data_IF_313298753686
#
_entry.id   IF_313298753686
#
_cell.length_a   1.000
_cell.length_b   1.000
_cell.length_c   1.000
_cell.angle_alpha   90.00
_cell.angle_beta   90.00
_cell.angle_gamma   90.00
#
_symmetry.space_group_name_H-M   'P 1'
#
loop_
_entity.id
_entity.type
_entity.pdbx_description
1 polymer ?
#
# COMPACT_ATOMS: atom_id res chain seq x y z
N UNK A 1 -57.89 -38.22 -6.87
CA UNK A 1 -58.46 -39.19 -6.34
C UNK A 1 -57.97 -40.00 -5.47
N UNK A 2 -58.69 -39.76 -4.50
CA UNK A 2 -58.22 -40.98 -3.19
C UNK A 2 -57.16 -40.83 -2.26
N UNK A 3 -56.97 -39.83 -0.98
CA UNK A 3 -57.40 -40.80 0.11
C UNK A 3 -56.40 -42.31 0.59
N UNK A 4 -56.02 -42.23 1.59
CA UNK A 4 -56.06 -41.47 3.07
C UNK A 4 -55.12 -42.04 4.01
N UNK A 5 -54.44 -41.97 5.25
CA UNK A 5 -55.63 -41.95 6.23
C UNK A 5 -54.00 -41.83 7.27
N UNK A 6 -54.47 -40.98 8.37
CA UNK A 6 -54.83 -40.38 9.49
C UNK A 6 -53.70 -41.88 10.33
N UNK A 7 -53.31 -41.22 11.61
CA UNK A 7 -53.54 -41.02 13.00
C UNK A 7 -52.66 -40.45 14.10
N UNK A 8 -52.69 -39.34 14.43
CA UNK A 8 -53.20 -38.60 15.54
C UNK A 8 -52.43 -38.64 16.75
N UNK A 9 -51.89 -38.51 17.85
CA UNK A 9 -52.52 -38.29 19.20
C UNK A 9 -52.01 -36.79 20.06
N UNK A 10 -53.25 -36.18 20.20
CA UNK A 10 -53.30 -34.81 20.80
C UNK A 10 -52.95 -34.70 21.95
N UNK A 11 -52.76 -33.66 23.14
CA UNK A 11 -53.56 -33.34 23.55
C UNK A 11 -53.07 -31.76 24.39
N UNK A 12 -53.68 -30.59 24.05
CA UNK A 12 -53.66 -29.79 24.83
C UNK A 12 -52.48 -28.44 25.31
N UNK A 13 -52.70 -27.27 24.87
CA UNK A 13 -53.36 -26.15 24.60
C UNK A 13 -53.40 -25.69 26.75
N UNK A 14 -52.68 -24.85 26.54
CA UNK A 14 -53.09 -23.34 26.92
C UNK A 14 -52.07 -21.57 27.52
N UNK A 15 -53.01 -20.83 27.36
CA UNK A 15 -52.65 -19.88 27.97
C UNK A 15 -51.61 -18.97 28.84
N UNK A 16 -50.91 -18.35 28.49
CA UNK A 16 -50.47 -16.88 29.27
C UNK A 16 -51.57 -16.02 29.87
N UNK A 17 -52.36 -14.95 30.69
CA UNK A 17 -51.07 -14.22 30.49
C UNK A 17 -50.96 -13.33 31.73
N UNK A 18 -49.79 -12.13 32.10
CA UNK A 18 -49.55 -11.03 32.82
C UNK A 18 -50.14 -10.87 33.96
N UNK A 19 -48.62 -9.78 34.33
CA UNK A 19 -48.62 -8.34 35.08
C UNK A 19 -48.41 -8.58 36.76
N UNK A 20 -46.96 -8.34 37.45
CA UNK A 20 -47.25 -7.09 38.64
C UNK A 20 -45.39 -7.13 38.49
N UNK A 21 -45.62 -5.60 38.37
CA UNK A 21 -44.70 -4.49 39.48
C UNK A 21 -44.39 -4.99 40.76
N UNK A 22 -42.77 -4.13 40.93
CA UNK A 22 -42.46 -3.98 42.12
C UNK A 22 -41.03 -3.52 41.80
N UNK A 23 -40.70 -2.19 41.91
CA UNK A 23 -39.56 -1.41 42.69
C UNK A 23 -40.23 -0.77 43.89
N UNK A 24 -39.21 -0.31 44.93
CA UNK A 24 -38.73 0.76 45.70
C UNK A 24 -37.18 1.06 45.55
N UNK A 25 -36.86 1.85 45.19
CA UNK A 25 -36.26 2.97 46.05
C UNK A 25 -35.43 2.98 47.05
N UNK A 26 -33.99 3.16 47.15
CA UNK A 26 -33.20 4.91 47.36
C UNK A 26 -32.10 4.82 48.78
N UNK A 27 -31.59 5.84 49.02
CA UNK A 27 -30.92 6.00 50.05
C UNK A 27 -29.14 5.46 49.96
N UNK A 28 -28.22 5.86 49.63
CA UNK A 28 -27.01 7.02 49.75
C UNK A 28 -26.36 6.94 50.90
N UNK A 29 -25.05 6.54 51.07
CA UNK A 29 -23.51 7.60 51.52
C UNK A 29 -22.60 7.16 50.87
N UNK A 30 -22.26 8.37 50.57
CA UNK A 30 -20.67 9.36 50.47
C UNK A 30 -19.34 8.42 50.88
N UNK A 31 -18.36 8.39 49.77
CA UNK A 31 -16.56 8.69 50.14
C UNK A 31 -16.07 7.91 51.66
N UNK A 32 -15.51 7.08 51.32
CA UNK A 32 -13.98 7.34 52.23
C UNK A 32 -12.77 6.65 51.20
N UNK A 33 -12.08 7.28 51.17
CA UNK A 33 -10.51 7.49 49.91
C UNK A 33 -9.80 8.00 50.98
N UNK A 34 -8.31 6.92 51.43
CA UNK A 34 -7.26 6.84 52.00
C UNK A 34 -6.20 5.67 51.29
N UNK A 35 -5.20 5.93 50.63
CA UNK A 35 -3.94 6.53 50.64
C UNK A 35 -3.29 5.45 51.15
N UNK A 36 -1.60 5.34 50.98
CA UNK A 36 -1.28 4.53 50.20
C UNK A 36 0.22 3.83 51.32
N UNK A 37 0.32 2.44 51.18
CA UNK A 37 1.80 1.30 51.71
C UNK A 37 2.62 0.59 50.91
N UNK A 38 3.61 1.08 50.95
CA UNK A 38 5.00 0.31 50.66
C UNK A 38 5.65 -0.80 50.96
N UNK A 39 5.88 -1.90 50.14
CA UNK A 39 6.65 -2.81 49.86
C UNK A 39 7.14 -4.00 51.36
N UNK A 40 7.61 -5.22 50.92
CA UNK A 40 8.98 -5.85 50.00
C UNK A 40 9.11 -7.18 49.80
N UNK A 41 10.27 -7.50 49.20
CA UNK A 41 10.61 -8.41 48.04
C UNK A 41 10.39 -10.02 48.15
N UNK A 42 10.23 -10.28 47.23
CA UNK A 42 10.82 -12.00 46.52
C UNK A 42 11.53 -12.06 45.19
N UNK A 43 12.68 -13.19 44.95
CA UNK A 43 12.86 -13.40 43.27
C UNK A 43 13.62 -14.65 43.80
N UNK A 44 13.93 -15.71 42.90
CA UNK A 44 13.25 -16.32 41.51
C UNK A 44 12.48 -17.68 41.42
N UNK A 45 11.92 -17.58 40.28
CA UNK A 45 11.49 -18.72 40.01
C UNK A 45 11.51 -19.13 38.99
N UNK A 46 12.16 -19.89 38.51
CA UNK A 46 12.43 -20.22 36.82
C UNK A 46 10.91 -21.02 36.24
N UNK A 47 10.81 -19.69 35.01
CA UNK A 47 9.67 -20.19 33.96
C UNK A 47 10.62 -20.13 32.38
N UNK A 48 10.92 -21.06 31.99
CA UNK A 48 11.35 -20.76 30.43
C UNK A 48 10.61 -19.58 29.72
N UNK A 49 10.57 -18.87 29.21
CA UNK A 49 9.92 -18.29 27.61
C UNK A 49 10.52 -18.03 26.88
N UNK A 50 10.15 -18.91 26.15
CA UNK A 50 10.57 -18.42 24.20
C UNK A 50 9.98 -17.56 24.56
N UNK A 51 10.73 -16.82 23.46
CA UNK A 51 10.63 -15.56 22.91
C UNK A 51 10.07 -15.37 21.35
N UNK A 52 8.83 -15.26 21.38
CA UNK A 52 8.20 -15.21 20.22
C UNK A 52 7.33 -13.63 20.45
N UNK A 53 8.20 -12.64 20.26
CA UNK A 53 6.97 -11.32 20.59
C UNK A 53 6.95 -10.60 19.00
N UNK A 54 5.81 -11.14 18.58
CA UNK A 54 5.23 -10.39 17.61
C UNK A 54 2.92 -10.45 17.34
N UNK A 55 2.76 -10.08 18.87
CA UNK A 55 1.60 -10.77 18.74
C UNK A 55 0.61 -8.99 19.71
N UNK A 56 1.61 -8.24 20.24
CA UNK A 56 1.10 -6.87 20.84
C UNK A 56 0.01 -5.87 20.13
N UNK A 57 0.08 -5.85 18.99
CA UNK A 57 -0.29 -4.90 18.10
C UNK A 57 -1.85 -4.59 18.07
N UNK A 58 -2.76 -5.68 18.16
CA UNK A 58 -4.23 -6.10 18.02
C UNK A 58 -5.45 -5.56 19.52
N UNK A 59 -4.56 -4.35 20.59
CA UNK A 59 -5.46 -3.97 21.53
C UNK A 59 -5.61 -2.72 21.30
N UNK A 60 -5.05 -1.56 20.88
CA UNK A 60 -5.66 -0.31 20.89
C UNK A 60 -6.82 0.04 19.70
N UNK A 61 -7.20 -0.79 19.17
CA UNK A 61 -8.12 -0.90 17.96
C UNK A 61 -10.07 -0.87 18.61
N UNK A 62 -9.98 -1.55 19.81
CA UNK A 62 -11.35 -1.76 20.59
C UNK A 62 -11.27 -0.30 21.56
N UNK A 63 -10.53 0.12 22.43
CA UNK A 63 -10.80 1.53 22.94
C UNK A 63 -11.16 2.79 22.47
N UNK A 64 -10.73 2.65 20.67
CA UNK A 64 -10.92 4.63 20.03
C UNK A 64 -12.40 4.68 19.63
N UNK A 65 -12.80 3.44 19.84
CA UNK A 65 -14.58 3.38 19.25
C UNK A 65 -15.61 4.32 20.24
N UNK A 66 -15.33 4.02 21.15
CA UNK A 66 -16.55 4.71 22.45
C UNK A 66 -16.53 6.08 22.83
N UNK A 67 -15.13 6.67 22.53
CA UNK A 67 -14.47 8.18 22.72
C UNK A 67 -15.22 8.86 21.45
N UNK A 68 -14.88 8.31 20.35
CA UNK A 68 -15.27 9.44 19.25
C UNK A 68 -16.80 9.24 19.28
N UNK A 69 -17.83 8.27 19.74
CA UNK A 69 -19.05 8.93 19.37
C UNK A 69 -19.68 10.00 20.53
N UNK A 70 -19.03 9.99 21.55
CA UNK A 70 -19.28 11.29 22.36
C UNK A 70 -18.91 12.19 21.93
N UNK A 71 -17.67 12.69 21.32
CA UNK A 71 -17.56 14.28 20.55
C UNK A 71 -17.75 14.63 19.36
N UNK A 72 -18.34 13.75 18.84
CA UNK A 72 -19.28 13.78 17.05
C UNK A 72 -20.61 14.39 17.68
N UNK A 73 -21.30 14.21 18.27
CA UNK A 73 -22.46 14.23 18.74
C UNK A 73 -22.45 15.86 19.27
N UNK A 74 -21.82 16.05 20.20
CA UNK A 74 -21.48 17.62 21.14
C UNK A 74 -21.10 18.30 19.70
N UNK A 75 -20.83 18.37 18.31
CA UNK A 75 -20.09 19.41 17.15
C UNK A 75 -21.60 19.63 16.51
N UNK A 76 -22.45 18.91 16.38
CA UNK A 76 -23.80 18.55 15.58
C UNK A 76 -24.75 19.01 16.57
N UNK A 77 -25.04 19.45 17.76
CA UNK A 77 -26.36 19.71 18.51
C UNK A 77 -25.70 21.10 18.11
N UNK A 78 -24.48 21.78 18.61
CA UNK A 78 -23.99 23.11 18.90
C UNK A 78 -25.00 24.24 18.20
N UNK A 79 -24.31 24.14 16.58
CA UNK A 79 -25.42 24.67 15.36
C UNK A 79 -26.96 24.90 15.61
N UNK A 80 -27.82 23.58 16.36
CA UNK A 80 -28.73 23.36 16.43
C UNK A 80 -29.90 24.55 17.18
N UNK A 81 -29.33 24.72 18.55
CA UNK A 81 -29.90 25.33 19.60
C UNK A 81 -29.23 26.90 19.16
N UNK A 82 -28.90 27.54 18.45
CA UNK A 82 -28.71 29.02 17.82
C UNK A 82 -29.07 29.76 16.48
N UNK A 83 -29.99 28.76 15.65
CA UNK A 83 -30.60 28.83 14.72
C UNK A 83 -32.09 28.32 14.33
N UNK A 84 -32.95 29.34 14.81
CA UNK A 84 -34.13 29.01 15.05
C UNK A 84 -35.49 29.09 13.90
N UNK A 85 -34.65 28.39 12.92
CA UNK A 85 -36.00 27.95 11.87
C UNK A 85 -35.48 26.47 11.17
N UNK A 86 -34.53 26.02 11.50
CA UNK A 86 -34.69 24.84 11.21
C UNK A 86 -33.67 23.56 12.26
N UNK A 87 -33.54 22.72 12.97
CA UNK A 87 -32.55 22.71 13.50
C UNK A 87 -32.13 21.17 13.29
N UNK A 88 -32.73 20.55 11.56
CA UNK A 88 -32.83 18.97 11.78
C UNK A 88 -31.84 19.27 9.96
N UNK A 89 -31.73 20.40 9.70
CA UNK A 89 -31.43 20.34 8.42
C UNK A 89 -29.25 20.18 8.41
N UNK A 90 -28.72 20.66 9.09
CA UNK A 90 -27.00 20.35 9.42
C UNK A 90 -27.03 18.73 9.70
N UNK A 91 -28.26 18.26 10.66
CA UNK A 91 -27.69 16.86 10.82
C UNK A 91 -28.44 15.90 9.61
N UNK A 92 -29.27 16.69 8.67
CA UNK A 92 -29.80 15.74 7.59
C UNK A 92 -28.75 15.76 6.39
N UNK A 93 -27.71 17.16 6.48
CA UNK A 93 -26.82 17.33 5.18
C UNK A 93 -25.73 16.09 5.77
N UNK A 94 -24.96 16.62 6.95
CA UNK A 94 -24.35 15.68 7.69
C UNK A 94 -24.18 13.90 7.32
N UNK A 95 -25.40 13.52 7.42
CA UNK A 95 -26.28 12.25 7.36
C UNK A 95 -25.80 11.98 5.38
N UNK A 96 -26.47 12.63 4.62
CA UNK A 96 -26.35 12.56 3.09
C UNK A 96 -24.65 12.47 3.14
N UNK A 97 -23.94 13.39 3.59
CA UNK A 97 -22.38 13.60 3.20
C UNK A 97 -21.67 12.48 3.70
N UNK A 98 -22.13 11.66 4.83
CA UNK A 98 -21.29 10.19 5.13
C UNK A 98 -21.91 9.13 4.37
N UNK A 99 -23.46 9.00 3.91
CA UNK A 99 -24.24 8.21 3.71
C UNK A 99 -23.30 8.01 2.06
N UNK A 100 -22.93 9.49 1.15
CA UNK A 100 -21.96 9.79 0.11
C UNK A 100 -20.69 9.02 0.11
N UNK A 101 -20.08 9.38 1.22
CA UNK A 101 -19.05 8.49 1.38
C UNK A 101 -18.75 7.37 1.97
N UNK A 102 -19.72 6.57 2.69
CA UNK A 102 -19.61 5.35 2.61
C UNK A 102 -19.80 4.63 1.52
N UNK A 103 -21.34 5.12 0.45
CA UNK A 103 -21.16 4.66 -1.04
C UNK A 103 -20.01 4.49 -1.92
N UNK A 104 -19.28 5.73 -1.72
CA UNK A 104 -17.64 5.89 -2.45
C UNK A 104 -16.67 4.88 -1.64
N UNK A 105 -16.61 4.80 -0.37
CA UNK A 105 -15.50 3.76 -0.04
C UNK A 105 -16.19 2.32 -0.07
N UNK A 106 -17.33 2.22 -0.34
CA UNK A 106 -18.16 0.65 -0.51
C UNK A 106 -17.27 0.17 -2.07
N UNK A 107 -17.57 1.43 -2.89
CA UNK A 107 -17.23 1.33 -4.30
C UNK A 107 -15.71 1.31 -4.57
N UNK A 108 -14.88 2.03 -3.75
CA UNK A 108 -13.15 1.98 -3.62
C UNK A 108 -13.29 0.63 -3.54
N UNK A 109 -13.65 0.12 -1.94
CA UNK A 109 -13.57 -1.29 -1.76
C UNK A 109 -13.46 -2.42 -2.58
N UNK A 110 -15.21 -2.16 -3.47
CA UNK A 110 -15.57 -3.11 -4.45
C UNK A 110 -14.21 -2.94 -5.51
N UNK A 111 -13.69 -1.89 -5.77
CA UNK A 111 -12.85 -1.52 -6.72
C UNK A 111 -11.70 -2.05 -6.63
N UNK A 112 -10.99 -2.08 -4.93
CA UNK A 112 -9.69 -2.97 -4.87
C UNK A 112 -10.37 -4.48 -4.40
N UNK A 113 -11.27 -5.06 -4.15
CA UNK A 113 -11.36 -6.30 -4.26
C UNK A 113 -12.09 -7.25 -5.50
N UNK A 114 -11.85 -5.98 -6.63
CA UNK A 114 -12.14 -6.00 -8.18
C UNK A 114 -11.16 -6.54 -8.63
N UNK A 115 -9.94 -5.76 -7.81
CA UNK A 115 -8.22 -6.00 -8.58
C UNK A 115 -8.20 -7.13 -8.10
N UNK A 116 -7.67 -7.91 -9.01
CA UNK A 116 -7.63 -9.62 -8.40
C UNK A 116 -5.73 -9.24 -7.90
N UNK A 117 -6.08 -9.76 -6.50
CA UNK A 117 -5.08 -9.94 -5.44
C UNK A 117 -3.27 -10.60 -6.89
N UNK A 118 -2.52 -9.27 -6.43
CA UNK A 118 -1.31 -9.45 -6.90
C UNK A 118 -0.71 -11.12 -7.13
N UNK A 119 -1.04 -11.51 -8.51
CA UNK A 119 -0.63 -13.43 -8.46
C UNK A 119 0.69 -13.89 -7.68
N UNK A 120 0.29 -14.61 -6.87
CA UNK A 120 1.17 -14.93 -5.93
C UNK A 120 2.28 -16.44 -6.91
N UNK A 121 3.59 -15.63 -7.55
CA UNK A 121 3.78 -16.62 -8.55
C UNK A 121 4.95 -17.23 -7.43
N UNK A 122 5.01 -17.23 -6.13
CA UNK A 122 5.60 -18.14 -4.80
C UNK A 122 5.80 -19.37 -5.48
N UNK A 123 4.57 -19.76 -6.14
CA UNK A 123 4.50 -21.56 -6.36
C UNK A 123 5.14 -21.74 -7.60
N UNK A 124 4.92 -20.59 -9.02
CA UNK A 124 5.58 -20.90 -10.07
C UNK A 124 7.16 -20.90 -9.86
N UNK A 125 7.16 -20.27 -9.15
CA UNK A 125 9.27 -20.23 -8.82
C UNK A 125 9.59 -21.45 -8.38
N UNK A 126 8.83 -21.77 -7.35
CA UNK A 126 9.11 -22.94 -6.65
C UNK A 126 9.05 -24.43 -7.41
N UNK A 127 7.74 -23.91 -8.43
CA UNK A 127 7.49 -25.31 -9.61
C UNK A 127 9.15 -25.20 -10.80
N UNK A 128 9.20 -23.82 -10.97
CA UNK A 128 10.41 -24.17 -12.07
C UNK A 128 11.86 -24.24 -11.60
N UNK A 129 11.51 -23.77 -9.96
CA UNK A 129 13.14 -24.72 -9.20
C UNK A 129 13.11 -26.21 -9.57
N UNK A 130 12.15 -26.97 -8.93
CA UNK A 130 11.66 -27.84 -8.87
C UNK A 130 12.04 -28.65 -10.57
N UNK A 131 11.53 -28.03 -11.37
CA UNK A 131 11.83 -28.63 -13.03
C UNK A 131 13.44 -28.00 -13.28
N UNK A 132 13.43 -27.35 -12.93
CA UNK A 132 15.40 -27.40 -13.21
C UNK A 132 16.04 -28.46 -11.96
N UNK A 133 15.55 -29.05 -11.47
CA UNK A 133 16.28 -30.04 -10.52
C UNK A 133 15.99 -31.26 -11.25
N UNK A 134 14.65 -31.60 -11.35
CA UNK A 134 14.31 -32.84 -12.10
C UNK A 134 15.31 -32.87 -13.51
N UNK A 135 15.08 -31.98 -14.29
CA UNK A 135 16.15 -31.95 -15.66
C UNK A 135 17.34 -31.99 -15.61
N UNK A 136 18.10 -31.86 -14.48
CA UNK A 136 19.54 -32.00 -13.87
C UNK A 136 19.58 -33.57 -13.12
N UNK A 137 18.83 -34.10 -12.54
CA UNK A 137 18.66 -35.77 -12.64
C UNK A 137 18.39 -35.99 -13.68
N UNK A 138 18.10 -36.05 -14.41
CA UNK A 138 17.29 -37.02 -15.65
C UNK A 138 19.02 -37.02 -16.61
N UNK A 139 19.46 -35.93 -17.07
CA UNK A 139 20.91 -35.76 -17.14
C UNK A 139 21.91 -36.73 -16.66
N UNK A 140 21.70 -36.46 -15.46
CA UNK A 140 22.84 -37.09 -14.46
C UNK A 140 22.75 -38.77 -14.88
N UNK A 141 21.28 -39.59 -15.22
CA UNK A 141 20.80 -40.54 -15.00
C UNK A 141 21.36 -41.25 -16.13
N UNK A 142 21.48 -40.30 -17.58
CA UNK A 142 21.10 -40.66 -19.15
C UNK A 142 23.01 -40.52 -19.01
N UNK A 143 23.51 -39.93 -18.42
CA UNK A 143 25.25 -39.80 -18.38
C UNK A 143 25.72 -41.11 -17.92
N UNK A 144 25.17 -41.42 -16.87
CA UNK A 144 25.43 -42.59 -16.00
C UNK A 144 24.83 -43.76 -16.96
N UNK A 145 23.51 -43.92 -17.98
CA UNK A 145 23.85 -44.91 -18.91
C UNK A 145 24.07 -45.32 -20.27
N UNK A 146 25.33 -44.11 -20.65
CA UNK A 146 25.68 -43.58 -21.57
C UNK A 146 27.17 -44.53 -20.98
N UNK A 147 27.83 -44.19 -19.77
CA UNK A 147 29.04 -44.61 -19.07
C UNK A 147 28.89 -46.27 -19.70
N UNK A 148 27.63 -46.87 -18.71
CA UNK A 148 27.45 -48.22 -19.14
C UNK A 148 27.48 -48.91 -20.10
N UNK A 149 26.57 -48.15 -21.06
CA UNK A 149 26.77 -48.91 -22.35
C UNK A 149 28.05 -48.64 -23.12
N UNK A 150 28.85 -47.95 -22.64
CA UNK A 150 30.41 -47.97 -23.44
C UNK A 150 31.17 -49.00 -22.34
N UNK A 151 31.01 -49.16 -21.27
CA UNK A 151 31.40 -50.09 -20.56
C UNK A 151 31.20 -51.92 -21.24
N UNK A 152 30.11 -51.71 -21.37
CA UNK A 152 29.34 -52.85 -21.95
C UNK A 152 29.94 -53.26 -23.48
N UNK A 153 30.34 -52.12 -24.26
CA UNK A 153 30.72 -52.65 -25.44
C UNK A 153 32.23 -52.59 -25.06
N UNK A 154 32.98 -52.32 -24.68
CA UNK A 154 34.52 -52.38 -23.81
C UNK A 154 34.26 -54.21 -23.87
N UNK A 155 33.29 -54.51 -23.08
CA UNK A 155 33.78 -55.94 -22.26
C UNK A 155 33.19 -56.75 -23.68
N UNK A 156 31.94 -56.02 -24.67
CA UNK A 156 31.93 -57.15 -26.28
C UNK A 156 33.24 -57.10 -27.01
N UNK A 157 33.88 -55.95 -26.68
CA UNK A 157 34.94 -55.74 -27.69
C UNK A 157 36.21 -56.56 -27.51
N UNK A 158 36.12 -56.58 -26.04
CA UNK A 158 37.53 -57.83 -25.47
C UNK A 158 37.29 -59.51 -25.32
N UNK A 159 35.86 -59.30 -25.40
CA UNK A 159 35.51 -60.74 -25.60
C UNK A 159 35.43 -61.79 -27.07
N UNK A 160 35.14 -60.21 -28.10
CA UNK A 160 35.78 -60.68 -29.44
C UNK A 160 37.08 -61.05 -29.41
N UNK A 161 37.98 -60.13 -29.21
CA UNK A 161 39.19 -59.99 -29.13
C UNK A 161 40.05 -61.25 -28.96
N UNK A 162 39.53 -62.36 -27.47
CA UNK A 162 39.65 -63.07 -26.89
C UNK A 162 39.42 -64.52 -27.44
N UNK A 163 38.61 -64.32 -28.64
CA UNK A 163 37.83 -65.54 -29.25
C UNK A 163 39.04 -65.91 -29.97
N UNK A 164 39.63 -67.35 -29.92
CA UNK A 164 40.67 -67.95 -30.52
C UNK A 164 40.00 -68.06 -32.28
N UNK A 165 40.71 -67.43 -33.19
CA UNK A 165 40.94 -67.45 -34.84
C UNK A 165 41.01 -69.08 -34.99
N UNK A 166 40.09 -69.62 -34.24
CA UNK A 166 40.22 -71.17 -34.93
C UNK A 166 39.42 -71.65 -36.15
N UNK A 167 40.10 -71.65 -36.86
CA UNK A 167 39.55 -72.17 -38.94
C UNK A 167 38.97 -71.33 -39.58
N UNK A 168 39.41 -70.25 -40.30
CA UNK A 168 38.87 -70.07 -41.49
C UNK A 168 37.89 -68.63 -41.35
N UNK A 169 38.23 -67.94 -40.91
CA UNK A 169 37.33 -66.73 -41.23
C UNK A 169 36.83 -66.72 -42.74
N UNK A 170 35.06 -66.78 -43.63
CA UNK A 170 34.99 -66.55 -44.60
C UNK A 170 34.92 -65.26 -44.82
N UNK A 171 35.33 -64.65 -46.06
CA UNK A 171 35.50 -63.63 -46.48
C UNK A 171 34.07 -62.38 -46.21
N UNK A 172 33.03 -63.23 -46.10
CA UNK A 172 31.51 -62.95 -45.65
C UNK A 172 31.79 -62.43 -44.20
N UNK A 173 32.34 -62.85 -43.58
CA UNK A 173 32.03 -63.05 -42.09
C UNK A 173 32.55 -61.23 -41.67
N UNK A 174 34.15 -61.49 -41.99
CA UNK A 174 34.78 -60.10 -42.22
C UNK A 174 33.94 -58.73 -42.67
N UNK A 175 33.49 -59.25 -44.12
CA UNK A 175 32.31 -58.13 -44.76
C UNK A 175 31.46 -57.63 -43.75
N UNK A 176 30.52 -58.35 -42.72
CA UNK A 176 29.61 -58.54 -42.37
C UNK A 176 29.85 -57.65 -41.07
N UNK A 177 31.14 -58.09 -40.35
CA UNK A 177 32.11 -57.43 -39.02
C UNK A 177 31.74 -55.99 -39.62
N UNK A 178 32.35 -55.64 -40.70
CA UNK A 178 33.38 -54.28 -41.39
C UNK A 178 31.62 -53.42 -41.52
N UNK A 179 30.64 -54.12 -41.65
CA UNK A 179 29.25 -53.52 -41.85
C UNK A 179 28.87 -52.89 -40.85
N UNK A 180 29.12 -53.80 -40.04
CA UNK A 180 28.27 -53.30 -38.31
C UNK A 180 29.34 -52.44 -37.21
N UNK A 181 30.72 -52.60 -37.85
CA UNK A 181 31.13 -51.52 -36.84
C UNK A 181 31.16 -50.18 -37.88
N UNK A 182 31.10 -49.93 -39.47
CA UNK A 182 30.33 -48.65 -40.11
C UNK A 182 29.31 -48.28 -39.92
N UNK A 183 28.10 -49.14 -39.43
CA UNK A 183 26.42 -48.48 -38.68
C UNK A 183 27.36 -48.41 -37.25
N UNK A 184 27.93 -48.89 -36.52
CA UNK A 184 28.13 -48.60 -34.86
C UNK A 184 28.61 -46.97 -35.03
N UNK A 185 29.64 -47.04 -35.84
CA UNK A 185 30.24 -45.62 -36.29
C UNK A 185 29.37 -44.43 -36.53
N UNK A 186 28.48 -44.61 -37.29
CA UNK A 186 27.68 -44.01 -37.86
C UNK A 186 26.55 -43.56 -36.66
N UNK A 187 26.21 -44.60 -36.35
CA UNK A 187 25.03 -44.48 -35.27
C UNK A 187 25.80 -43.73 -33.94
N UNK A 188 26.74 -43.81 -33.61
CA UNK A 188 27.59 -42.85 -32.61
C UNK A 188 27.73 -41.74 -33.00
N UNK A 189 28.24 -41.14 -34.17
CA UNK A 189 28.30 -40.22 -34.83
C UNK A 189 26.74 -39.15 -34.77
N UNK A 190 25.66 -39.73 -34.97
CA UNK A 190 24.79 -39.35 -34.85
C UNK A 190 24.23 -39.02 -33.65
N UNK A 191 24.57 -40.31 -32.46
CA UNK A 191 24.07 -40.09 -31.19
C UNK A 191 25.12 -38.72 -30.83
N UNK A 192 26.26 -38.55 -30.75
CA UNK A 192 27.31 -37.30 -30.40
C UNK A 192 26.97 -36.35 -31.22
N UNK A 193 26.41 -36.03 -32.35
CA UNK A 193 25.71 -35.11 -33.16
C UNK A 193 24.48 -34.53 -32.52
N UNK A 194 23.56 -35.36 -32.15
CA UNK A 194 22.42 -35.17 -31.29
C UNK A 194 22.13 -34.72 -30.04
N UNK A 195 23.00 -35.31 -29.59
CA UNK A 195 23.98 -34.74 -27.71
C UNK A 195 24.32 -33.28 -27.61
N UNK A 196 25.38 -32.94 -28.70
CA UNK A 196 25.74 -32.00 -28.80
C UNK A 196 24.69 -30.40 -29.28
N UNK A 197 24.12 -31.07 -30.50
CA UNK A 197 22.88 -30.46 -30.45
C UNK A 197 22.12 -29.73 -29.44
N UNK A 198 21.13 -30.84 -28.60
CA UNK A 198 20.39 -30.99 -27.77
C UNK A 198 21.39 -30.04 -26.70
N UNK A 199 22.33 -30.25 -26.03
CA UNK A 199 23.46 -29.84 -25.15
C UNK A 199 23.17 -28.48 -25.27
N UNK A 200 23.64 -27.89 -26.81
CA UNK A 200 23.59 -26.42 -27.23
C UNK A 200 22.36 -25.50 -26.94
N UNK A 201 21.33 -26.31 -27.44
CA UNK A 201 20.06 -25.98 -27.82
C UNK A 201 19.73 -25.54 -25.39
N UNK A 202 19.75 -26.41 -24.72
CA UNK A 202 19.31 -26.39 -23.51
C UNK A 202 20.14 -25.52 -22.58
N UNK A 203 21.27 -25.09 -23.15
CA UNK A 203 22.38 -23.91 -23.20
C UNK A 203 21.67 -22.60 -23.19
N UNK A 204 21.52 -22.15 -24.82
CA UNK A 204 20.16 -21.57 -25.42
C UNK A 204 19.29 -20.92 -23.96
N UNK A 205 18.23 -22.31 -24.47
CA UNK A 205 17.37 -21.66 -23.11
C UNK A 205 17.37 -21.29 -21.89
N UNK A 206 18.47 -21.88 -21.17
CA UNK A 206 18.73 -21.53 -19.85
C UNK A 206 18.98 -19.99 -19.40
N UNK A 207 19.94 -19.93 -20.76
CA UNK A 207 20.87 -18.63 -20.96
C UNK A 207 19.17 -17.26 -20.79
N UNK A 208 18.19 -17.81 -21.92
CA UNK A 208 17.04 -16.92 -22.07
C UNK A 208 16.35 -16.68 -20.97
N UNK A 209 16.06 -17.66 -20.35
CA UNK A 209 15.16 -17.86 -18.96
C UNK A 209 15.72 -17.17 -17.93
N UNK A 210 17.23 -17.40 -17.73
CA UNK A 210 18.05 -16.31 -16.39
C UNK A 210 18.30 -15.00 -16.96
N UNK A 211 18.07 -14.69 -18.22
CA UNK A 211 17.78 -13.30 -18.90
C UNK A 211 16.62 -12.75 -18.19
N UNK A 212 15.45 -13.27 -18.86
CA UNK A 212 14.10 -13.10 -18.51
C UNK A 212 13.66 -12.79 -17.29
N UNK A 213 13.86 -13.72 -16.61
CA UNK A 213 13.72 -13.85 -14.97
C UNK A 213 14.55 -12.83 -14.09
N UNK A 214 16.25 -12.31 -14.58
CA UNK A 214 16.60 -11.14 -14.10
C UNK A 214 15.78 -9.80 -14.78
N UNK A 215 15.31 -9.70 -16.07
CA UNK A 215 14.55 -8.71 -16.31
C UNK A 215 13.50 -8.66 -15.63
N UNK A 216 12.79 -9.78 -15.04
CA UNK A 216 11.17 -9.50 -14.16
C UNK A 216 11.44 -9.33 -13.18
N UNK A 217 12.54 -9.93 -12.32
CA UNK A 217 12.93 -9.60 -10.83
C UNK A 217 13.57 -7.95 -10.69
N UNK A 218 14.59 -7.54 -11.73
CA UNK A 218 14.10 -6.16 -12.14
C UNK A 218 13.30 -5.21 -12.21
N UNK A 219 12.34 -5.53 -12.85
CA UNK A 219 11.02 -4.62 -12.75
C UNK A 219 9.92 -4.95 -11.80
N UNK A 220 9.96 -6.03 -11.05
CA UNK A 220 9.29 -6.27 -9.76
C UNK A 220 10.29 -5.18 -8.74
N UNK A 221 11.21 -5.26 -8.45
CA UNK A 221 11.98 -4.77 -7.72
C UNK A 221 11.79 -2.99 -8.14
N UNK A 222 11.57 -2.42 -9.26
CA UNK A 222 11.03 -1.12 -9.16
C UNK A 222 10.19 -0.90 -9.11
N UNK A 223 9.42 -1.32 -9.69
CA UNK A 223 7.57 -1.22 -9.16
C UNK A 223 7.07 -1.41 -7.96
N UNK A 224 8.15 -2.15 -6.77
CA UNK A 224 7.85 -2.24 -5.45
C UNK A 224 8.64 -1.05 -4.53
N UNK A 225 9.40 -0.98 -5.17
CA UNK A 225 10.02 0.66 -4.48
C UNK A 225 9.55 1.42 -4.97
N UNK A 226 8.95 2.13 -6.41
CA UNK A 226 7.97 3.24 -6.79
C UNK A 226 6.73 3.15 -6.16
N UNK A 227 5.83 1.91 -5.58
CA UNK A 227 4.69 1.72 -4.76
C UNK A 227 5.38 2.23 -3.26
N UNK A 228 6.59 1.76 -2.85
CA UNK A 228 6.62 2.18 -1.46
C UNK A 228 7.40 3.50 -0.87
N UNK A 229 7.46 4.07 -2.28
CA UNK A 229 8.43 5.59 -2.34
C UNK A 229 7.02 6.26 -2.04
N UNK A 230 5.82 5.76 -3.21
CA UNK A 230 4.52 6.87 -3.21
C UNK A 230 3.67 6.76 -1.30
N UNK A 231 3.81 5.35 -1.13
CA UNK A 231 3.00 5.14 0.22
C UNK A 231 4.07 6.11 1.13
N UNK A 232 5.30 6.11 1.26
CA UNK A 232 5.82 7.03 2.25
C UNK A 232 5.35 8.13 1.98
N UNK A 233 5.34 8.85 0.64
CA UNK A 233 5.05 10.41 0.26
C UNK A 233 4.01 10.89 0.75
N UNK A 234 2.70 9.91 0.74
CA UNK A 234 1.21 9.97 1.12
C UNK A 234 1.42 10.11 2.88
N UNK A 235 2.37 8.94 2.93
CA UNK A 235 1.93 8.66 4.63
C UNK A 235 2.98 9.48 5.62
N UNK A 236 3.76 10.65 4.50
CA UNK A 236 4.38 11.36 5.14
C UNK A 236 5.93 10.72 6.11
N UNK A 237 6.04 9.33 5.47
CA UNK A 237 7.05 8.74 5.91
C UNK A 237 8.58 9.00 5.28
N UNK A 238 9.44 8.63 6.14
CA UNK A 238 10.77 8.67 4.93
C UNK A 238 10.75 7.49 4.06
N UNK A 239 11.42 7.77 3.04
CA UNK A 239 11.08 6.70 1.47
C UNK A 239 13.09 6.07 1.36
N UNK A 240 13.91 6.43 1.84
CA UNK A 240 15.65 6.13 1.76
C UNK A 240 15.91 4.66 1.33
N UNK A 241 15.17 3.95 1.79
CA UNK A 241 15.48 2.67 1.93
C UNK A 241 14.74 2.02 0.11
N UNK A 242 13.85 2.48 -0.13
CA UNK A 242 12.98 2.03 -1.50
C UNK A 242 13.71 3.23 -1.92
N UNK A 243 14.15 4.46 -2.08
CA UNK A 243 15.13 4.98 -3.17
C UNK A 243 16.25 4.50 -3.46
N UNK A 244 16.85 3.67 -2.58
CA UNK A 244 17.97 2.99 -2.53
C UNK A 244 18.37 1.58 -3.37
N UNK A 245 17.13 1.06 -3.28
CA UNK A 245 16.33 -0.32 -4.07
C UNK A 245 16.26 0.47 -5.57
N UNK A 246 15.74 1.75 -5.94
CA UNK A 246 15.38 2.37 -6.74
C UNK A 246 16.29 2.29 -7.88
N UNK A 247 17.44 3.22 -7.32
CA UNK A 247 18.88 3.31 -7.82
C UNK A 247 19.61 2.38 -7.70
N UNK A 248 19.51 0.70 -7.55
CA UNK A 248 20.27 -0.31 -7.23
C UNK A 248 19.79 -0.91 -8.62
N UNK A 249 18.47 -0.80 -8.54
CA UNK A 249 17.26 -1.59 -10.22
C UNK A 249 17.90 -0.55 -11.21
N UNK A 250 18.05 0.94 -11.45
CA UNK A 250 17.58 1.63 -12.17
C UNK A 250 19.10 2.80 -12.29
N UNK A 251 19.41 2.71 -14.08
CA UNK A 251 20.83 3.48 -13.99
C UNK A 251 20.25 5.00 -14.54
N UNK A 252 18.95 5.53 -14.21
CA UNK A 252 18.26 6.51 -14.14
C UNK A 252 18.81 7.54 -13.54
N UNK A 253 19.19 8.86 -13.95
CA UNK A 253 19.37 10.09 -13.28
C UNK A 253 17.98 10.43 -11.75
N UNK A 254 17.95 10.39 -10.78
CA UNK A 254 16.70 10.60 -10.03
C UNK A 254 16.62 11.95 -9.75
N UNK A 255 16.04 12.88 -9.90
CA UNK A 255 14.98 13.66 -9.55
C UNK A 255 15.52 14.25 -8.33
N UNK A 256 16.16 15.35 -8.19
CA UNK A 256 16.44 16.21 -6.56
C UNK A 256 15.90 16.35 -5.85
N UNK A 257 14.30 16.40 -6.17
CA UNK A 257 13.66 16.49 -5.61
C UNK A 257 13.09 15.31 -4.38
N UNK A 258 13.06 14.04 -4.69
CA UNK A 258 13.24 12.84 -4.43
C UNK A 258 14.11 12.69 -3.32
N UNK A 259 15.44 13.01 -3.71
CA UNK A 259 16.66 12.84 -2.76
C UNK A 259 16.51 14.08 -1.76
N UNK A 260 15.96 15.22 -1.22
CA UNK A 260 16.04 16.06 -1.10
C UNK A 260 15.27 15.26 0.42
N UNK A 261 14.07 15.36 0.02
CA UNK A 261 12.86 14.42 0.85
C UNK A 261 13.51 12.67 1.47
N UNK A 262 14.24 12.34 0.94
CA UNK A 262 13.83 10.61 0.87
C UNK A 262 14.26 10.24 2.56
N UNK A 263 14.55 11.16 3.62
CA UNK A 263 14.95 10.62 5.04
C UNK A 263 13.69 11.14 5.53
N UNK A 264 13.13 12.27 5.55
CA UNK A 264 12.24 12.81 6.29
C UNK A 264 10.67 13.02 5.92
N UNK A 265 10.73 12.35 4.56
CA UNK A 265 9.62 12.77 4.20
C UNK A 265 9.06 13.91 3.29
N UNK A 266 7.82 13.87 3.52
CA UNK A 266 7.17 15.40 2.88
C UNK A 266 5.87 15.24 3.86
N UNK A 267 5.58 16.76 3.98
CA UNK A 267 4.47 16.69 4.98
C UNK A 267 2.85 16.00 4.08
N UNK A 268 2.43 15.20 5.29
CA UNK A 268 1.23 14.67 5.00
C UNK A 268 -0.22 15.30 4.54
N UNK A 269 -1.37 15.10 3.64
CA UNK A 269 -2.30 16.05 3.24
C UNK A 269 -3.27 16.88 4.24
N UNK A 270 -3.29 15.88 5.21
CA UNK A 270 -4.12 15.72 6.13
C UNK A 270 -3.60 16.70 7.18
N UNK A 271 -2.21 16.85 7.40
CA UNK A 271 -1.75 17.83 8.42
C UNK A 271 -1.44 19.07 7.59
N UNK A 272 -1.35 18.89 6.19
CA UNK A 272 -1.42 20.70 5.26
C UNK A 272 -2.89 21.01 5.56
N UNK A 273 -3.77 20.51 5.65
CA UNK A 273 -5.09 21.05 5.39
C UNK A 273 -5.92 21.75 7.00
N UNK A 274 -5.46 20.59 8.10
CA UNK A 274 -5.41 20.85 9.10
C UNK A 274 -4.69 22.57 9.51
N UNK A 275 -3.41 22.49 8.99
CA UNK A 275 -2.57 23.40 9.56
C UNK A 275 -3.27 24.89 8.81
N UNK A 276 -3.55 24.93 7.87
CA UNK A 276 -3.88 25.92 6.58
C UNK A 276 -4.91 26.54 7.45
N UNK A 277 -6.02 26.67 7.81
CA UNK A 277 -6.84 27.70 8.13
C UNK A 277 -6.56 28.38 9.82
N UNK A 278 -5.39 28.03 11.19
CA UNK A 278 -4.92 28.47 11.96
C UNK A 278 -4.10 29.26 11.36
N UNK A 279 -3.46 29.39 10.24
CA UNK A 279 -2.13 30.24 9.63
C UNK A 279 -2.67 31.42 8.42
N UNK A 280 -3.92 30.78 8.16
CA UNK A 280 -4.48 31.56 7.53
C UNK A 280 -5.14 32.86 8.47
N UNK A 281 -5.39 32.50 9.58
CA UNK A 281 -6.47 33.16 10.02
C UNK A 281 -4.81 34.24 10.95
N UNK A 282 -4.21 33.55 11.31
CA UNK A 282 -2.77 34.69 12.01
C UNK A 282 -2.28 35.71 10.77
N UNK A 283 -2.40 35.20 9.65
CA UNK A 283 -1.85 35.96 8.33
C UNK A 283 -2.62 36.63 8.28
N UNK A 284 -4.43 36.74 8.28
CA UNK A 284 -5.19 38.31 8.35
C UNK A 284 -5.21 38.71 9.42
N UNK A 285 -4.90 38.55 10.57
CA UNK A 285 -4.47 39.73 11.81
C UNK A 285 -3.29 40.28 11.71
N UNK A 286 -1.87 39.43 11.13
CA UNK A 286 -0.99 40.47 10.57
C UNK A 286 -1.35 41.21 9.88
N UNK A 287 -2.10 41.06 8.72
CA UNK A 287 -2.14 42.30 8.02
C UNK A 287 -2.74 43.22 8.19
N UNK A 288 -4.24 42.77 9.01
CA UNK A 288 -5.20 43.93 9.61
C UNK A 288 -4.16 44.93 10.61
N UNK A 289 -2.98 44.41 11.42
CA UNK A 289 -2.16 44.95 12.24
C UNK A 289 -0.94 45.76 11.85
N UNK A 290 -0.50 45.40 10.73
CA UNK A 290 0.30 46.51 9.91
C UNK A 290 -0.20 47.46 9.33
N UNK A 291 -1.22 47.23 8.75
CA UNK A 291 -2.36 48.37 7.70
C UNK A 291 -2.66 48.97 8.78
N UNK A 292 -2.96 48.84 10.05
CA UNK A 292 -3.21 49.87 11.25
C UNK A 292 -4.40 50.09 11.06
N UNK A 293 -5.22 50.69 12.10
CA UNK A 293 -6.39 51.47 11.87
C UNK A 293 -6.98 52.74 10.77
N UNK A 294 -7.42 52.47 10.07
CA UNK A 294 -6.96 53.16 8.74
C UNK A 294 -7.41 54.65 9.05
N UNK A 295 -5.99 55.09 8.61
CA UNK A 295 -5.50 56.55 9.57
C UNK A 295 -6.20 57.46 8.81
N UNK A 296 -7.28 57.97 9.30
CA UNK A 296 -7.91 59.30 8.57
C UNK A 296 -9.68 59.32 9.28
N UNK A 297 -10.26 58.05 9.82
CA UNK A 297 -11.74 58.33 9.94
C UNK A 297 -11.34 57.96 11.67
N UNK A 298 -11.57 59.67 12.38
CA UNK A 298 -11.72 59.59 13.54
C UNK A 298 -12.87 58.67 14.06
N UNK A 299 -12.66 57.87 15.30
CA UNK A 299 -13.67 56.76 15.88
C UNK A 299 -15.04 57.64 16.17
N UNK A 300 -15.02 58.14 16.24
CA UNK A 300 -16.32 59.66 16.60
C UNK A 300 -17.36 59.92 15.03
N UNK A 301 -16.37 59.49 14.16
CA UNK A 301 -16.91 59.99 13.20
C UNK A 301 -17.41 58.42 12.25
N UNK A 302 -16.89 57.25 12.66
CA UNK A 302 -17.02 55.81 12.48
C UNK A 302 -18.53 55.88 13.29
N UNK A 303 -18.63 56.27 14.57
CA UNK A 303 -19.41 56.07 15.53
C UNK A 303 -20.92 57.05 14.93
N UNK A 304 -20.62 58.11 14.30
CA UNK A 304 -22.04 59.08 13.93
C UNK A 304 -22.54 58.21 13.10
N UNK A 305 -21.25 57.61 11.49
CA UNK A 305 -22.04 56.88 10.54
C UNK A 305 -22.63 55.80 10.89
N UNK A 306 -23.03 55.01 11.54
CA UNK A 306 -22.78 53.85 12.04
C UNK A 306 -24.56 54.27 13.17
N UNK A 307 -24.28 55.62 13.21
CA UNK A 307 -25.72 56.01 13.89
C UNK A 307 -26.80 56.45 12.96
N UNK A 308 -26.47 56.95 11.64
CA UNK A 308 -27.17 57.64 10.78
C UNK A 308 -26.99 56.73 9.17
N UNK A 309 -26.59 55.74 9.18
CA UNK A 309 -27.00 54.29 8.23
C UNK A 309 -26.78 54.50 7.43
N UNK A 310 -25.42 55.08 7.16
CA UNK A 310 -24.45 55.33 5.54
C UNK A 310 -23.71 54.25 5.25
N UNK A 311 -24.35 53.06 4.95
CA UNK A 311 -23.88 51.77 4.73
C UNK A 311 -22.70 52.67 3.38
N UNK A 312 -21.39 52.75 3.69
CA UNK A 312 -20.23 52.69 2.53
C UNK A 312 -20.52 51.63 1.90
N UNK A 313 -21.36 51.02 0.45
CA UNK A 313 -21.04 50.44 -0.26
C UNK A 313 -19.56 50.74 -0.98
N UNK A 314 -18.79 51.38 -0.58
CA UNK A 314 -17.26 51.38 -1.62
C UNK A 314 -16.71 50.01 -2.05
N UNK A 315 -16.90 49.63 -3.14
CA UNK A 315 -16.70 48.24 -3.57
C UNK A 315 -14.96 48.08 -3.30
N UNK A 316 -14.86 47.28 -2.68
CA UNK A 316 -13.10 46.30 -1.90
C UNK A 316 -13.29 45.61 -2.91
N UNK A 317 -12.26 45.96 -4.10
CA UNK A 317 -11.81 45.16 -5.12
C UNK A 317 -11.89 43.93 -5.02
N UNK A 318 -11.85 42.95 -5.85
CA UNK A 318 -11.37 41.38 -6.01
C UNK A 318 -10.15 41.57 -5.99
N UNK A 319 -9.18 40.71 -5.39
CA UNK A 319 -8.06 40.67 -4.31
C UNK A 319 -7.62 41.12 -3.47
N UNK A 320 -8.43 41.28 -2.44
CA UNK A 320 -8.18 41.28 -1.20
C UNK A 320 -7.62 40.02 -0.58
N UNK A 321 -6.71 40.51 0.57
CA UNK A 321 -6.05 39.26 0.81
C UNK A 321 -6.83 38.00 1.87
N UNK A 322 -7.90 38.20 2.03
CA UNK A 322 -9.10 37.43 2.59
C UNK A 322 -9.98 36.81 1.24
N UNK A 323 -9.59 37.36 0.57
CA UNK A 323 -10.34 36.71 -1.03
C UNK A 323 -9.27 35.82 -1.87
N UNK A 324 -8.36 36.13 -1.72
CA UNK A 324 -7.00 35.14 -2.07
C UNK A 324 -7.14 33.63 -0.65
N UNK A 325 -6.99 34.12 0.42
CA UNK A 325 -6.91 33.10 1.79
C UNK A 325 -8.36 32.21 1.79
N UNK A 326 -9.24 32.94 0.99
CA UNK A 326 -10.53 31.84 0.99
C UNK A 326 -10.33 31.24 0.05
N UNK A 327 -10.36 31.52 -1.56
CA UNK A 327 -9.75 30.66 -2.84
C UNK A 327 -8.38 29.40 -2.47
N UNK A 328 -7.50 30.11 -1.78
CA UNK A 328 -6.41 29.28 -1.06
C UNK A 328 -6.99 28.03 -0.29
N UNK A 329 -8.19 28.23 0.83
CA UNK A 329 -8.66 27.16 1.87
C UNK A 329 -8.95 26.30 1.24
N UNK A 330 -9.96 26.95 0.32
CA UNK A 330 -11.53 25.84 -0.99
C UNK A 330 -10.19 24.93 -1.72
N UNK A 331 -9.04 25.48 -2.03
CA UNK A 331 -8.35 24.71 -2.71
C UNK A 331 -7.41 23.22 -1.98
N UNK A 332 -6.84 24.39 -0.96
CA UNK A 332 -6.01 22.87 0.12
C UNK A 332 -7.51 22.19 0.72
N UNK A 333 -9.02 22.40 0.48
CA UNK A 333 -9.66 21.80 1.12
C UNK A 333 -9.98 20.18 0.03
N UNK A 334 -9.76 20.76 -1.25
CA UNK A 334 -9.90 19.90 -2.16
C UNK A 334 -8.48 19.05 -2.77
N UNK A 335 -7.63 19.68 -1.95
CA UNK A 335 -6.10 18.97 -1.72
C UNK A 335 -5.17 19.37 -3.53
N UNK A 336 -6.09 20.20 -3.91
CA UNK A 336 -5.20 20.89 -4.57
C UNK A 336 -4.28 21.92 -4.16
N UNK A 337 -2.58 21.38 -3.84
CA UNK A 337 -2.19 22.03 -3.47
C UNK A 337 -1.36 23.44 -4.60
N UNK A 338 -1.53 22.71 -5.72
CA UNK A 338 -0.98 23.96 -6.99
C UNK A 338 -1.44 25.19 -6.75
N UNK A 339 -3.27 24.55 -6.97
CA UNK A 339 -3.77 26.07 -7.11
C UNK A 339 -3.79 26.76 -5.93
N UNK A 340 -3.55 25.76 -4.53
CA UNK A 340 -3.14 26.79 -3.44
C UNK A 340 -1.97 27.78 -3.46
N UNK A 341 -0.74 27.04 -3.92
CA UNK A 341 0.30 27.76 -3.82
C UNK A 341 -0.13 28.93 -5.15
N UNK A 342 -0.65 28.75 -5.87
CA UNK A 342 -0.88 29.84 -7.40
C UNK A 342 -1.58 30.97 -6.43
N UNK A 343 -2.82 30.60 -5.83
CA UNK A 343 -3.60 31.75 -5.09
C UNK A 343 -2.24 32.29 -4.16
N UNK A 344 -2.00 32.12 -2.93
CA UNK A 344 -0.98 32.37 -1.88
C UNK A 344 0.12 33.23 -2.67
N UNK A 345 0.72 32.89 -4.29
CA UNK A 345 1.77 34.10 -4.51
C UNK A 345 1.15 35.06 -4.80
N UNK A 346 -0.07 35.71 -4.40
CA UNK A 346 -0.90 37.09 -4.71
C UNK A 346 -1.19 37.43 -3.71
N UNK A 347 -0.66 37.23 -2.43
CA UNK A 347 -0.99 38.01 -1.25
C UNK A 347 0.27 38.69 -0.87
N UNK A 348 0.06 39.40 -0.43
CA UNK A 348 1.16 40.42 0.29
C UNK A 348 2.35 40.18 0.67
N UNK A 349 3.19 40.55 1.02
CA UNK A 349 4.55 40.07 1.36
C UNK A 349 4.77 39.55 2.74
N UNK A 350 4.27 40.53 3.42
CA UNK A 350 3.83 39.83 4.88
C UNK A 350 2.99 38.88 5.30
N UNK A 351 1.91 38.72 4.34
CA UNK A 351 1.70 37.56 4.66
C UNK A 351 1.92 35.66 4.19
N UNK A 352 2.49 36.42 2.77
CA UNK A 352 3.42 34.94 2.36
C UNK A 352 4.29 34.81 3.72
N UNK A 353 5.12 35.76 4.22
CA UNK A 353 5.89 35.75 5.43
C UNK A 353 5.59 35.02 6.66
N UNK A 354 4.30 35.26 6.89
CA UNK A 354 3.12 34.27 7.93
C UNK A 354 2.84 33.19 7.23
N UNK A 355 2.98 32.67 5.91
CA UNK A 355 2.43 31.44 5.47
C UNK A 355 3.51 30.78 5.18
N UNK A 356 4.96 31.02 5.40
CA UNK A 356 6.43 30.54 4.60
C UNK A 356 6.62 28.86 5.32
N UNK A 357 6.48 28.96 6.36
CA UNK A 357 6.78 27.20 6.88
C UNK A 357 5.07 26.48 6.02
N UNK A 358 4.34 26.86 5.78
CA UNK A 358 3.35 25.77 5.12
C UNK A 358 3.81 26.01 3.86
N UNK A 359 3.94 26.79 3.42
CA UNK A 359 4.06 27.34 2.26
C UNK A 359 5.28 26.23 1.42
N UNK A 360 6.47 26.47 1.85
CA UNK A 360 7.37 25.67 1.97
C UNK A 360 7.20 23.87 1.79
N UNK A 361 6.37 23.42 2.92
CA UNK A 361 5.99 22.11 3.26
C UNK A 361 5.45 21.77 1.75
N UNK A 362 4.02 22.68 1.43
CA UNK A 362 3.47 22.42 0.62
C UNK A 362 4.11 22.00 -1.16
N UNK A 363 5.23 23.30 -1.15
CA UNK A 363 6.03 23.22 -2.11
C UNK A 363 6.73 21.82 -2.10
N UNK A 364 7.46 21.56 -1.34
CA UNK A 364 8.11 20.53 -1.10
C UNK A 364 7.48 19.05 -1.72
N UNK A 365 6.10 18.76 -1.00
CA UNK A 365 4.76 17.68 -1.15
C UNK A 365 4.40 17.44 -2.86
N UNK A 366 4.17 19.18 -3.21
CA UNK A 366 4.54 18.99 -5.05
C UNK A 366 5.65 19.03 -5.83
N UNK A 367 6.43 18.92 -5.38
CA UNK A 367 7.80 18.50 -5.81
C UNK A 367 7.67 17.43 -6.14
N UNK A 368 7.82 16.89 -4.60
CA UNK A 368 8.19 15.30 -4.61
C UNK A 368 7.09 14.41 -5.39
N UNK A 369 5.44 14.70 -5.81
CA UNK A 369 4.78 14.31 -6.38
C UNK A 369 4.97 14.36 -7.88
N UNK A 370 5.32 15.47 -8.16
CA UNK A 370 6.29 16.11 -9.87
C UNK A 370 7.24 14.90 -9.97
N UNK A 371 8.09 14.94 -9.56
CA UNK A 371 9.04 14.51 -9.27
C UNK A 371 8.86 12.35 -9.71
N UNK A 372 7.93 12.11 -9.13
CA UNK A 372 7.31 10.73 -8.98
C UNK A 372 6.80 10.63 -10.33
N UNK A 373 5.82 11.44 -10.83
CA UNK A 373 4.69 11.69 -11.98
C UNK A 373 5.76 11.58 -13.16
N UNK A 374 7.23 12.56 -12.96
CA UNK A 374 7.87 12.59 -14.25
C UNK A 374 9.26 10.98 -14.07
N UNK A 375 8.84 10.12 -13.02
CA UNK A 375 9.98 8.86 -12.82
C UNK A 375 9.29 8.09 -13.82
N UNK A 376 7.62 7.90 -12.80
CA UNK A 376 7.03 6.90 -13.41
C UNK A 376 7.12 7.02 -15.36
N UNK A 377 6.82 8.22 -16.13
CA UNK A 377 6.93 8.09 -16.92
C UNK A 377 8.03 8.05 -18.06
N UNK A 378 9.29 8.18 -17.39
CA UNK A 378 10.43 8.15 -17.71
C UNK A 378 10.65 6.14 -18.07
N UNK A 379 10.19 5.85 -16.93
CA UNK A 379 10.33 4.15 -16.59
C UNK A 379 9.26 3.46 -17.55
N UNK A 380 8.08 4.16 -18.04
CA UNK A 380 7.35 3.64 -19.01
C UNK A 380 7.17 3.74 -20.55
N UNK A 381 8.69 4.99 -20.74
CA UNK A 381 8.69 4.87 -21.98
C UNK A 381 10.28 4.29 -22.48
N UNK A 382 11.27 3.71 -21.33
CA UNK A 382 11.92 2.65 -21.72
C UNK A 382 11.65 1.62 -21.55
#
# INVERSE_FOLDING_TARGET
MKQGERQKVKIVSNKDPKDATGRPIEDAELVEQSDPGTAPPEDPAARDTSNNSKFQVILPFLAGGVLASGLGFGAAVLPAYLNPSDPLEPIVSAQDTLAKQLAEQETQIKQIEAKPAPKDHSATLIAMTEAIDALRRDIDQRQTKIETQLQALTLRLEKVEKQPLAQSVSPQAIKAYESELAQLRSDLAQVVQSASTQIEQTKAKAEELQMTTDARTRTGTITAALNAIRAAAENGAGYEAALSDLITATEIDLPEALQAHAKDGVAQLGGLQDRFSPAARATLKAIRLAEGPQTGENRLLAFLKAQFGVRSLEPQPGNSAEAVLSRAQAAVTKGDLTAALSELSALPQLGQDHLQDWIAAAQSRVAVQAALAELSSALSRN
#
